data_IF_244562892279
#
_entry.id   IF_244562892279
#
_cell.length_a   1.000
_cell.length_b   1.000
_cell.length_c   1.000
_cell.angle_alpha   90.00
_cell.angle_beta   90.00
_cell.angle_gamma   90.00
#
_symmetry.space_group_name_H-M   'P 1'
#
loop_
_entity.id
_entity.type
_entity.pdbx_description
1 polymer ?
#
# COMPACT_ATOMS: atom_id res chain seq x y z
N UNK A 1 2.86 -6.60 21.18
CA UNK A 1 2.59 -5.82 19.50
C UNK A 1 2.17 -4.76 20.63
N UNK A 2 3.16 -3.70 20.93
CA UNK A 2 3.10 -2.37 21.27
C UNK A 2 1.89 -1.48 20.57
N UNK A 3 0.95 -1.12 21.65
CA UNK A 3 -0.18 -0.27 20.77
C UNK A 3 0.35 1.40 20.71
N UNK A 4 1.43 1.30 20.13
CA UNK A 4 1.99 2.68 20.16
C UNK A 4 1.55 2.86 18.80
N UNK A 5 0.78 3.62 18.31
CA UNK A 5 0.05 4.46 17.31
C UNK A 5 -0.60 4.94 16.85
N UNK A 6 -1.88 4.95 17.90
CA UNK A 6 -2.84 5.87 17.83
C UNK A 6 -2.87 6.95 18.59
N UNK A 7 -2.47 8.09 18.30
CA UNK A 7 -2.46 9.30 18.97
C UNK A 7 -4.16 9.37 19.96
N UNK A 8 -4.40 9.46 21.11
CA UNK A 8 -5.41 9.89 21.71
C UNK A 8 -6.46 10.78 21.35
N UNK A 9 -7.43 10.59 21.35
CA UNK A 9 -8.71 12.18 21.04
C UNK A 9 -7.65 13.40 22.01
N UNK A 10 -6.75 14.05 21.58
CA UNK A 10 -6.37 14.97 22.34
C UNK A 10 -7.26 15.99 21.58
N UNK A 11 -7.64 16.72 22.42
CA UNK A 11 -8.44 18.14 22.24
C UNK A 11 -8.77 18.76 20.71
N UNK A 12 -9.35 19.20 20.20
CA UNK A 12 -9.51 19.48 18.77
C UNK A 12 -8.56 20.25 18.32
N UNK A 13 -7.70 19.26 17.51
CA UNK A 13 -6.51 20.05 17.14
C UNK A 13 -6.90 21.01 15.87
N UNK A 14 -6.75 22.70 15.99
CA UNK A 14 -6.74 23.28 15.24
C UNK A 14 -5.99 22.65 13.99
N UNK A 15 -6.97 22.61 12.73
CA UNK A 15 -6.52 22.34 11.14
C UNK A 15 -5.43 23.17 11.19
N UNK A 16 -4.05 22.70 10.81
CA UNK A 16 -2.65 23.40 10.17
C UNK A 16 -2.28 23.68 8.86
N UNK A 17 -1.64 24.52 8.51
CA UNK A 17 -1.48 24.68 7.11
C UNK A 17 -1.16 23.13 6.22
N UNK A 18 -0.61 22.85 6.91
CA UNK A 18 0.01 21.42 6.26
C UNK A 18 -1.14 20.34 6.29
N UNK A 19 -1.61 20.18 7.81
CA UNK A 19 -2.42 19.23 7.37
C UNK A 19 -3.73 19.73 6.46
N UNK A 20 -4.34 21.04 6.02
CA UNK A 20 -5.25 21.29 5.24
C UNK A 20 -4.88 21.18 3.74
N UNK A 21 -3.73 21.42 3.57
CA UNK A 21 -2.65 20.97 2.06
C UNK A 21 -2.73 19.54 2.00
N UNK A 22 -2.21 18.41 3.51
CA UNK A 22 -2.47 16.81 3.33
C UNK A 22 -4.37 16.57 2.70
N UNK A 23 -5.10 17.26 3.87
CA UNK A 23 -6.61 16.93 3.20
C UNK A 23 -7.07 17.15 1.93
N UNK A 24 -6.48 18.28 1.55
CA UNK A 24 -6.81 18.71 -0.27
C UNK A 24 -6.10 17.28 -1.00
N UNK A 25 -5.10 16.85 -0.69
CA UNK A 25 -4.13 16.07 -1.65
C UNK A 25 -5.10 14.70 -1.10
N UNK A 26 -5.62 14.19 -0.21
CA UNK A 26 -6.81 13.17 -0.30
C UNK A 26 -7.71 13.02 -0.89
N UNK A 27 -8.87 14.07 -0.49
CA UNK A 27 -9.82 14.20 -0.95
C UNK A 27 -9.97 14.19 -2.11
N UNK A 28 -8.77 15.45 -3.17
CA UNK A 28 -8.63 14.94 -4.52
C UNK A 28 -8.05 14.48 -5.22
N UNK A 29 -7.74 12.57 -4.17
CA UNK A 29 -7.21 11.57 -4.62
C UNK A 29 -6.15 11.46 -5.14
N UNK A 30 -4.72 12.49 -4.75
CA UNK A 30 -3.39 12.66 -4.97
C UNK A 30 -2.98 11.25 -5.05
N UNK A 31 -2.16 11.03 -5.70
CA UNK A 31 -1.54 9.75 -6.59
C UNK A 31 -0.65 9.42 -5.52
N UNK A 32 -0.72 8.37 -4.35
CA UNK A 32 0.16 7.59 -3.85
C UNK A 32 1.74 6.96 -4.13
N UNK A 33 2.18 7.51 -3.46
CA UNK A 33 3.65 7.01 -3.73
C UNK A 33 3.77 5.34 -3.74
N UNK A 34 5.17 4.83 -3.94
CA UNK A 34 5.35 3.26 -3.30
C UNK A 34 6.71 3.23 -2.98
N UNK A 35 6.40 2.78 -1.67
CA UNK A 35 8.41 2.74 -1.43
C UNK A 35 8.09 1.31 -0.89
N UNK A 36 8.93 0.64 -1.07
CA UNK A 36 9.14 -1.21 -0.48
C UNK A 36 10.67 -1.58 -0.51
N UNK A 37 10.56 -2.46 0.24
CA UNK A 37 12.11 -3.29 0.58
C UNK A 37 12.05 -4.64 -0.31
N UNK A 38 12.29 -4.91 -1.29
CA UNK A 38 11.86 -6.43 -2.18
C UNK A 38 12.75 -7.24 -1.72
N UNK A 39 13.86 -7.09 -1.10
CA UNK A 39 15.00 -7.79 -0.80
C UNK A 39 16.24 -7.79 -0.14
N UNK A 40 16.60 -8.40 0.15
CA UNK A 40 18.43 -7.97 0.68
C UNK A 40 19.25 -9.18 -0.16
N UNK A 41 20.54 -8.55 -0.49
CA UNK A 41 21.40 -9.45 -0.25
C UNK A 41 22.37 -10.08 0.56
N UNK A 42 22.43 -11.03 0.70
CA UNK A 42 23.25 -11.73 1.54
C UNK A 42 24.73 -11.75 1.26
N UNK A 43 25.75 -12.14 0.31
CA UNK A 43 26.50 -12.35 0.04
C UNK A 43 27.53 -11.81 -1.40
N UNK A 44 28.06 -11.75 -1.99
CA UNK A 44 28.59 -11.12 -3.30
C UNK A 44 27.85 -11.84 -4.48
N UNK A 45 28.07 -13.15 -4.35
CA UNK A 45 26.90 -13.90 -5.34
C UNK A 45 25.46 -13.35 -5.54
N UNK A 46 24.68 -13.02 -4.54
CA UNK A 46 23.26 -12.70 -4.36
C UNK A 46 23.83 -11.35 -5.04
N UNK A 47 24.33 -10.21 -4.41
CA UNK A 47 24.62 -8.82 -5.14
C UNK A 47 24.92 -8.91 -6.58
N UNK A 48 25.78 -9.82 -6.99
CA UNK A 48 25.67 -9.31 -8.31
C UNK A 48 24.84 -10.12 -9.00
N UNK A 49 23.92 -10.85 -8.92
CA UNK A 49 22.65 -11.48 -9.38
C UNK A 49 21.60 -10.76 -9.57
N UNK A 50 21.76 -9.91 -8.15
CA UNK A 50 20.57 -8.65 -8.42
C UNK A 50 21.55 -7.23 -8.65
N UNK A 51 22.47 -6.92 -9.03
CA UNK A 51 23.04 -5.72 -9.66
C UNK A 51 22.47 -6.42 -10.96
N UNK A 52 23.13 -7.66 -11.52
CA UNK A 52 22.75 -7.91 -13.21
C UNK A 52 21.16 -7.77 -13.36
N UNK A 53 20.30 -8.29 -12.31
CA UNK A 53 18.82 -8.33 -12.73
C UNK A 53 18.77 -6.51 -13.07
N UNK A 54 18.91 -5.21 -12.17
CA UNK A 54 18.31 -4.47 -11.92
C UNK A 54 19.22 -3.35 -13.12
N UNK A 55 20.26 -3.91 -13.64
CA UNK A 55 20.53 -3.09 -14.59
C UNK A 55 20.73 -3.66 -16.40
N UNK A 56 19.94 -4.46 -16.25
CA UNK A 56 19.45 -5.40 -16.96
C UNK A 56 20.55 -6.41 -17.80
N UNK A 57 22.15 -6.89 -17.37
CA UNK A 57 23.44 -6.88 -17.85
C UNK A 57 24.14 -6.58 -18.03
N UNK A 58 23.64 -4.89 -17.77
CA UNK A 58 24.31 -4.10 -18.17
C UNK A 58 24.09 -3.01 -19.02
N UNK A 59 22.93 -3.24 -19.55
CA UNK A 59 22.23 -2.38 -20.69
C UNK A 59 21.65 -1.42 -19.64
N UNK A 60 21.12 -0.97 -18.37
CA UNK A 60 20.97 0.35 -18.11
C UNK A 60 21.85 0.72 -17.55
N UNK A 61 21.87 1.68 -16.92
CA UNK A 61 23.11 2.77 -16.67
C UNK A 61 22.41 2.82 -15.01
N UNK A 62 23.72 2.42 -13.72
CA UNK A 62 23.58 2.77 -12.71
C UNK A 62 23.79 4.10 -12.24
N UNK A 63 23.21 4.56 -11.38
CA UNK A 63 23.94 5.78 -10.82
C UNK A 63 24.19 5.36 -9.40
N UNK A 64 25.69 6.37 -8.84
CA UNK A 64 26.08 5.89 -8.03
C UNK A 64 25.76 7.55 -6.73
N UNK A 65 26.43 7.25 -5.25
CA UNK A 65 25.81 8.46 -5.07
C UNK A 65 26.85 9.24 -4.84
N UNK A 66 27.91 9.72 -5.79
CA UNK A 66 28.73 10.51 -5.71
C UNK A 66 28.27 11.21 -7.82
N UNK A 67 27.20 10.71 -8.18
CA UNK A 67 26.53 10.92 -9.26
C UNK A 67 27.15 10.69 -10.23
N UNK A 68 28.12 9.46 -10.40
CA UNK A 68 29.14 8.52 -11.61
C UNK A 68 27.73 7.80 -11.93
N UNK A 69 28.32 7.54 -13.39
CA UNK A 69 27.45 6.75 -13.91
C UNK A 69 28.07 5.69 -14.48
N UNK A 70 27.36 4.06 -14.03
CA UNK A 70 28.24 2.62 -14.22
C UNK A 70 27.74 1.94 -15.41
N UNK A 71 27.85 1.86 -16.39
CA UNK A 71 27.68 1.24 -18.09
C UNK A 71 27.94 0.34 -18.10
N UNK A 72 27.01 -0.88 -18.77
CA UNK A 72 27.93 -1.88 -19.29
C UNK A 72 28.59 -2.80 -17.85
N UNK A 73 28.83 -4.82 -18.73
CA UNK A 73 29.26 -5.38 -17.93
C UNK A 73 30.31 -4.83 -17.10
N UNK A 74 31.28 -3.99 -17.12
CA UNK A 74 32.40 -3.78 -16.67
C UNK A 74 31.91 -2.52 -14.85
N UNK A 75 31.16 -1.84 -15.51
CA UNK A 75 30.56 -0.67 -14.40
C UNK A 75 29.64 -1.81 -13.51
N UNK A 76 29.02 -2.76 -13.96
CA UNK A 76 28.14 -3.93 -13.14
C UNK A 76 29.67 -4.45 -12.17
N UNK A 77 30.63 -5.07 -12.71
CA UNK A 77 31.97 -5.35 -12.46
C UNK A 77 32.69 -4.88 -10.87
N UNK A 78 32.93 -3.66 -11.35
CA UNK A 78 33.35 -2.36 -10.82
C UNK A 78 32.52 -1.77 -9.57
N UNK A 79 31.40 -2.23 -9.71
CA UNK A 79 30.26 -1.70 -8.50
C UNK A 79 30.22 -2.74 -7.85
N UNK A 80 30.41 -4.09 -8.30
CA UNK A 80 30.34 -5.37 -7.48
C UNK A 80 31.31 -5.69 -6.58
N UNK A 81 32.56 -5.26 -7.23
CA UNK A 81 33.76 -5.17 -6.85
C UNK A 81 34.30 -4.39 -5.07
N UNK A 82 34.14 -2.80 -5.47
CA UNK A 82 33.82 -2.25 -4.88
C UNK A 82 32.91 -2.30 -3.26
N UNK A 83 31.90 -3.14 -3.48
CA UNK A 83 30.92 -3.31 -2.60
C UNK A 83 31.24 -5.13 -1.98
N UNK A 84 31.95 -5.47 -2.22
CA UNK A 84 32.39 -7.24 -1.82
C UNK A 84 33.63 -6.77 -0.88
N UNK A 85 34.46 -5.86 -1.49
CA UNK A 85 35.83 -6.12 -0.98
C UNK A 85 35.76 -5.71 0.40
N UNK A 86 35.39 -4.84 0.32
CA UNK A 86 35.08 -4.44 2.30
C UNK A 86 34.59 -5.29 3.25
N UNK A 87 33.79 -6.35 2.61
CA UNK A 87 32.67 -7.29 3.07
C UNK A 87 33.79 -8.35 3.76
N UNK A 88 35.01 -8.40 3.21
CA UNK A 88 35.57 -9.41 3.43
C UNK A 88 36.46 -9.27 4.89
N UNK A 89 36.37 -7.64 4.79
CA UNK A 89 37.39 -7.18 6.15
C UNK A 89 36.40 -6.39 7.49
N UNK A 90 34.92 -6.54 6.93
CA UNK A 90 34.16 -6.93 8.32
C UNK A 90 33.59 -7.99 9.05
N UNK A 91 34.60 -7.81 10.19
CA UNK A 91 34.45 -8.45 11.30
C UNK A 91 33.51 -9.00 12.28
N UNK A 92 32.87 -7.31 12.11
CA UNK A 92 31.76 -7.20 13.12
C UNK A 92 29.86 -8.20 12.03
N UNK A 93 30.47 -8.35 10.87
CA UNK A 93 29.16 -8.92 10.37
C UNK A 93 28.69 -10.03 10.63
N UNK A 94 28.05 -10.00 11.34
CA UNK A 94 27.08 -11.61 11.40
C UNK A 94 26.91 -12.62 9.69
N UNK A 95 27.30 -13.89 10.18
CA UNK A 95 27.46 -14.92 8.90
C UNK A 95 25.74 -14.92 8.11
N UNK A 96 24.90 -14.19 8.54
CA UNK A 96 23.42 -13.66 8.02
C UNK A 96 23.10 -12.43 7.50
N UNK A 97 24.75 -11.80 7.89
CA UNK A 97 24.21 -10.29 7.67
C UNK A 97 24.23 -9.78 6.24
N UNK A 98 23.25 -8.82 5.82
CA UNK A 98 23.01 -8.50 4.29
C UNK A 98 24.11 -7.46 3.96
N UNK A 99 24.84 -7.49 2.63
CA UNK A 99 25.80 -6.54 2.37
C UNK A 99 24.37 -5.50 1.45
N UNK A 100 23.28 -5.58 1.37
CA UNK A 100 22.78 -4.73 0.69
C UNK A 100 21.22 -4.56 0.99
N UNK A 101 20.90 -3.54 1.11
CA UNK A 101 19.03 -3.34 1.28
C UNK A 101 18.42 -3.07 -0.15
N UNK A 102 17.55 -3.65 -0.79
CA UNK A 102 16.99 -3.38 -2.21
C UNK A 102 15.96 -2.56 -1.54
N UNK A 103 15.48 -1.43 -2.77
CA UNK A 103 14.33 -0.56 -2.56
C UNK A 103 13.89 -0.19 -3.85
N UNK A 104 12.64 -0.60 -4.26
CA UNK A 104 11.59 0.03 -5.25
C UNK A 104 10.94 1.48 -4.40
N UNK A 105 11.07 2.67 -5.59
CA UNK A 105 10.22 3.73 -5.54
C UNK A 105 9.42 3.87 -6.65
N UNK A 106 7.96 3.98 -6.72
CA UNK A 106 7.50 3.80 -7.83
C UNK A 106 6.17 4.75 -7.78
N UNK A 107 5.50 5.21 -8.92
CA UNK A 107 4.78 6.14 -8.81
C UNK A 107 3.49 5.09 -9.84
N UNK A 108 1.99 5.75 -10.01
CA UNK A 108 1.18 5.32 -10.89
C UNK A 108 1.48 5.62 -12.54
N UNK A 109 1.02 4.68 -12.91
CA UNK A 109 0.72 5.10 -14.53
C UNK A 109 0.47 6.77 -14.96
N UNK A 110 1.29 7.00 -16.01
CA UNK A 110 1.12 8.44 -16.65
C UNK A 110 2.10 9.66 -15.31
N UNK A 111 2.95 9.38 -14.55
CA UNK A 111 3.69 9.85 -14.05
C UNK A 111 5.17 9.90 -14.79
N UNK A 112 5.29 11.60 -14.98
CA UNK A 112 6.28 11.49 -15.34
C UNK A 112 7.41 10.77 -15.03
N UNK A 113 8.44 10.08 -15.69
CA UNK A 113 9.43 9.22 -14.95
C UNK A 113 11.22 9.60 -15.09
N UNK A 114 11.05 10.80 -15.94
CA UNK A 114 12.09 11.87 -15.45
C UNK A 114 12.07 12.58 -13.28
N UNK A 115 10.37 13.01 -13.19
CA UNK A 115 10.16 13.72 -12.01
C UNK A 115 10.64 12.66 -11.28
N UNK A 116 10.03 11.38 -11.36
CA UNK A 116 10.27 10.45 -10.72
C UNK A 116 11.93 9.93 -9.96
N UNK A 117 12.89 9.95 -11.19
CA UNK A 117 13.97 9.63 -10.94
C UNK A 117 14.84 10.76 -10.23
N UNK A 118 14.38 12.22 -10.62
CA UNK A 118 15.05 13.13 -9.95
C UNK A 118 14.67 13.22 -8.67
N UNK A 119 13.37 12.86 -7.97
CA UNK A 119 12.82 12.68 -6.71
C UNK A 119 13.64 11.61 -6.09
N UNK A 120 13.82 10.56 -6.89
CA UNK A 120 14.46 9.18 -5.65
C UNK A 120 16.37 9.62 -5.32
N UNK A 121 16.66 10.36 -6.58
CA UNK A 121 17.75 11.02 -6.53
C UNK A 121 17.72 11.87 -5.27
N UNK A 122 17.16 12.88 -5.24
CA UNK A 122 16.49 14.04 -3.69
C UNK A 122 16.36 12.77 -2.41
N UNK A 123 15.43 12.45 -2.51
CA UNK A 123 15.52 11.32 -1.56
C UNK A 123 16.68 10.33 -0.73
N UNK A 124 17.57 9.91 -2.30
CA UNK A 124 18.53 8.79 -1.40
C UNK A 124 19.76 10.07 -1.00
N UNK A 125 20.11 10.90 -1.28
CA UNK A 125 20.76 12.07 -1.34
C UNK A 125 20.75 12.20 0.51
N UNK A 126 19.12 12.67 0.83
CA UNK A 126 18.55 13.01 1.99
C UNK A 126 18.77 12.11 3.34
N UNK A 127 18.48 10.64 2.61
CA UNK A 127 18.38 10.14 3.56
C UNK A 127 19.70 8.81 3.72
N UNK A 128 20.76 8.62 2.38
CA UNK A 128 21.16 7.98 2.83
C UNK A 128 22.41 8.16 2.31
N UNK A 129 23.25 9.34 1.90
CA UNK A 129 24.35 9.87 1.13
C UNK A 129 25.62 10.01 2.70
N UNK A 130 24.53 10.74 3.60
CA UNK A 130 25.39 10.83 4.68
C UNK A 130 26.32 9.57 5.26
N UNK A 131 25.83 8.62 5.20
CA UNK A 131 26.14 7.39 6.09
C UNK A 131 26.19 5.54 5.05
N UNK A 132 25.69 6.13 3.75
CA UNK A 132 25.65 4.66 3.16
C UNK A 132 25.67 5.10 1.55
N UNK A 133 26.75 3.90 0.85
CA UNK A 133 26.60 4.23 -0.50
C UNK A 133 25.53 3.73 -1.17
N UNK A 134 25.28 3.94 -2.17
CA UNK A 134 24.20 3.71 -2.91
C UNK A 134 24.08 3.63 -4.50
N UNK A 135 23.26 2.87 -5.01
CA UNK A 135 23.21 2.92 -6.35
C UNK A 135 21.26 3.15 -6.84
N UNK A 136 21.57 4.17 -8.03
CA UNK A 136 20.05 3.88 -8.11
C UNK A 136 20.01 3.21 -9.79
N UNK A 137 19.47 2.79 -10.18
CA UNK A 137 18.93 2.44 -11.83
C UNK A 137 17.22 2.34 -12.15
N UNK A 138 16.80 3.07 -13.21
CA UNK A 138 15.92 3.34 -13.65
C UNK A 138 15.12 2.62 -14.36
N UNK A 139 13.87 2.21 -14.38
CA UNK A 139 13.19 0.88 -15.03
C UNK A 139 12.09 1.94 -15.75
N UNK A 140 11.91 2.08 -17.20
CA UNK A 140 10.94 2.25 -18.19
C UNK A 140 10.10 1.49 -18.75
N UNK A 141 10.29 -0.01 -18.90
CA UNK A 141 9.48 -1.34 -19.18
C UNK A 141 8.19 -1.92 -18.64
N UNK A 142 7.91 -0.68 -17.68
CA UNK A 142 6.32 -1.15 -16.72
C UNK A 142 5.81 0.35 -16.88
N UNK A 143 4.55 -0.17 -17.36
CA UNK A 143 3.65 1.19 -17.16
C UNK A 143 3.64 1.91 -15.87
N UNK A 144 4.10 1.57 -14.38
CA UNK A 144 4.38 2.62 -13.69
C UNK A 144 5.83 2.53 -13.54
N UNK A 145 6.33 4.21 -13.90
CA UNK A 145 7.55 4.32 -13.13
C UNK A 145 8.22 4.35 -11.96
N UNK A 146 9.24 3.68 -12.28
CA UNK A 146 10.03 3.00 -10.96
C UNK A 146 11.81 3.46 -11.04
N UNK A 147 12.37 3.15 -9.90
CA UNK A 147 13.74 3.20 -9.80
C UNK A 147 13.94 2.29 -8.51
N UNK A 148 14.99 1.66 -8.89
CA UNK A 148 15.66 0.38 -8.15
C UNK A 148 16.84 1.29 -7.41
N UNK A 149 16.59 1.31 -6.09
CA UNK A 149 17.55 1.95 -5.07
C UNK A 149 18.13 0.85 -4.41
N UNK A 150 19.54 0.24 -4.32
CA UNK A 150 20.36 -0.46 -3.48
C UNK A 150 21.19 0.40 -2.58
N UNK A 151 20.89 0.11 -1.51
CA UNK A 151 21.82 0.65 -0.54
C UNK A 151 22.54 -0.13 0.35
N UNK A 152 24.16 0.00 0.05
CA UNK A 152 24.73 -1.25 0.92
C UNK A 152 24.92 -0.65 2.23
N UNK A 153 24.54 -1.76 3.18
CA UNK A 153 23.93 -2.11 4.69
C UNK A 153 24.80 -1.82 5.38
N UNK A 154 26.15 -1.82 5.51
CA UNK A 154 27.15 -1.00 6.02
C UNK A 154 27.40 0.08 5.65
N UNK A 155 27.26 0.62 7.11
CA UNK A 155 27.21 2.44 7.17
C UNK A 155 28.71 2.73 7.21
N UNK A 156 29.07 4.03 7.41
CA UNK A 156 29.99 4.74 7.12
C UNK A 156 31.18 4.50 8.44
N UNK A 157 29.70 5.07 9.78
CA UNK A 157 29.62 5.29 11.10
C UNK A 157 30.30 3.59 11.18
N UNK A 158 29.85 2.59 11.08
CA UNK A 158 30.37 1.18 11.43
C UNK A 158 28.64 0.61 12.11
N UNK A 159 27.55 1.79 11.61
CA UNK A 159 25.87 0.81 12.16
C UNK A 159 25.60 0.09 10.36
N UNK A 160 24.89 -0.63 10.70
CA UNK A 160 24.25 -1.41 9.94
C UNK A 160 22.87 -0.74 9.42
N UNK A 161 22.42 -0.88 8.27
CA UNK A 161 20.93 -0.08 7.71
C UNK A 161 19.53 -1.24 7.82
N UNK A 162 19.14 -0.94 8.95
CA UNK A 162 18.03 -2.25 9.62
C UNK A 162 16.63 -1.25 9.64
N UNK A 163 15.56 -0.87 8.17
CA UNK A 163 14.56 -0.16 8.42
C UNK A 163 14.07 -0.93 8.91
N UNK A 164 12.98 -0.30 10.02
CA UNK A 164 11.96 -0.70 10.68
C UNK A 164 10.81 -0.31 9.87
N UNK A 165 9.61 -0.36 9.85
CA UNK A 165 8.17 -0.57 9.57
C UNK A 165 8.19 1.61 9.72
N UNK A 166 8.27 1.72 11.11
CA UNK A 166 8.67 3.59 11.22
C UNK A 166 8.99 3.71 10.14
N UNK A 167 10.67 3.62 9.47
CA UNK A 167 11.77 4.49 8.79
C UNK A 167 10.72 3.96 7.29
N UNK A 168 10.13 3.22 6.81
CA UNK A 168 9.22 3.10 5.65
C UNK A 168 8.22 4.28 5.65
N UNK A 169 7.93 4.55 6.72
CA UNK A 169 6.39 5.42 6.62
C UNK A 169 7.11 6.62 6.89
N UNK A 170 8.26 7.19 7.05
CA UNK A 170 9.25 8.17 6.79
C UNK A 170 9.64 8.44 5.31
N UNK A 171 10.31 7.54 5.34
CA UNK A 171 10.69 7.30 3.26
C UNK A 171 9.71 7.40 2.57
N UNK A 172 8.06 6.90 2.45
CA UNK A 172 7.39 7.59 1.85
C UNK A 172 6.82 8.69 1.68
N UNK A 173 6.71 9.46 2.82
CA UNK A 173 6.61 11.02 3.45
C UNK A 173 7.81 11.79 2.67
N UNK A 174 8.90 11.43 3.02
CA UNK A 174 10.24 11.96 1.93
C UNK A 174 9.99 11.85 0.12
N UNK A 175 9.69 11.08 -0.14
CA UNK A 175 9.68 10.69 -1.38
C UNK A 175 8.54 11.21 -2.28
N UNK A 176 7.39 11.52 -1.32
CA UNK A 176 6.31 12.37 -1.27
C UNK A 176 6.64 13.94 -1.39
N UNK A 177 7.23 14.10 -0.86
CA UNK A 177 7.83 15.40 -0.45
C UNK A 177 8.60 15.89 -1.65
N UNK A 178 9.87 14.96 -2.13
CA UNK A 178 10.47 15.07 -3.04
C UNK A 178 9.61 15.26 -4.41
N UNK A 179 8.92 14.70 -4.85
CA UNK A 179 8.16 14.58 -5.87
C UNK A 179 7.23 15.83 -5.76
N UNK A 180 6.45 16.05 -5.15
CA UNK A 180 5.87 17.65 -4.99
C UNK A 180 6.44 18.71 -5.05
N UNK A 181 7.66 18.54 -5.29
CA UNK A 181 8.82 19.84 -4.99
C UNK A 181 9.50 19.96 -6.43
N UNK A 182 8.72 18.82 -7.32
CA UNK A 182 8.65 18.75 -8.45
C UNK A 182 7.94 18.58 -9.86
N UNK A 183 6.73 19.98 -8.41
CA UNK A 183 5.05 19.54 -9.68
C UNK A 183 4.63 18.37 -9.46
N UNK A 184 4.93 17.22 -8.99
CA UNK A 184 4.57 16.03 -9.15
C UNK A 184 3.81 15.99 -8.19
N UNK A 185 1.70 15.70 -7.92
CA UNK A 185 1.19 15.50 -7.42
C UNK A 185 1.26 14.44 -6.99
N UNK A 186 1.48 14.11 -5.44
CA UNK A 186 1.60 12.95 -4.64
C UNK A 186 1.46 12.60 -3.31
N UNK A 187 1.03 11.74 -2.86
CA UNK A 187 0.71 11.77 -1.28
C UNK A 187 1.10 10.08 -0.70
N UNK A 188 1.55 10.29 0.49
CA UNK A 188 1.75 9.11 1.30
C UNK A 188 0.90 8.63 2.48
N UNK A 189 -0.14 8.57 2.27
CA UNK A 189 -1.36 8.09 3.19
C UNK A 189 -1.07 6.38 3.46
N UNK A 190 -1.24 6.29 4.48
CA UNK A 190 -1.85 4.87 4.62
C UNK A 190 -3.04 4.29 4.40
N UNK A 191 -3.22 3.26 3.49
CA UNK A 191 -4.73 2.47 2.84
C UNK A 191 -5.88 2.79 3.33
N UNK A 192 -5.73 2.13 5.01
CA UNK A 192 -6.81 1.85 5.87
C UNK A 192 -6.86 3.62 6.07
N UNK A 193 -6.13 4.58 6.16
CA UNK A 193 -7.07 6.20 5.98
C UNK A 193 -7.67 6.35 5.13
N UNK A 194 -7.31 6.17 4.19
CA UNK A 194 -8.04 6.20 2.50
C UNK A 194 -9.19 5.19 2.09
N UNK A 195 -10.02 4.51 3.34
CA UNK A 195 -10.97 3.33 3.02
C UNK A 195 -10.72 2.08 2.78
N UNK A 196 -9.52 2.17 2.33
CA UNK A 196 -8.96 0.44 1.43
C UNK A 196 -8.50 -0.35 2.70
N UNK A 197 -9.65 -0.86 3.11
CA UNK A 197 -9.38 -1.92 4.19
C UNK A 197 -8.70 -3.08 4.16
N UNK A 198 -9.30 -3.76 2.75
CA UNK A 198 -8.83 -4.86 1.69
C UNK A 198 -7.52 -4.85 1.51
N UNK A 199 -6.65 -6.04 2.21
CA UNK A 199 -5.48 -6.83 1.83
C UNK A 199 -5.41 -6.56 0.72
N UNK A 200 -4.25 -6.12 -0.45
CA UNK A 200 -3.82 -6.63 -2.39
C UNK A 200 -3.73 -7.65 -1.93
N UNK A 201 -4.47 -8.91 -3.18
CA UNK A 201 -4.26 -10.12 -3.50
C UNK A 201 -2.45 -10.56 -3.65
N UNK A 202 -1.96 -11.24 -3.50
CA UNK A 202 -0.85 -11.34 -4.29
C UNK A 202 -0.89 -11.96 -5.69
N UNK A 203 0.44 -11.41 -6.28
CA UNK A 203 -0.08 -11.57 -7.69
C UNK A 203 -0.15 -12.39 -8.44
N UNK A 204 0.41 -13.89 -7.60
CA UNK A 204 0.30 -15.42 -8.50
C UNK A 204 -1.47 -16.12 -8.39
N UNK A 205 -1.90 -14.73 -6.83
CA UNK A 205 -3.36 -15.48 -6.93
C UNK A 205 -4.16 -14.25 -7.60
N UNK A 206 -4.29 -13.73 -8.11
CA UNK A 206 -4.60 -12.24 -8.89
C UNK A 206 -4.34 -13.42 -10.39
N UNK A 207 -3.27 -13.95 -10.74
CA UNK A 207 -3.06 -14.09 -11.99
C UNK A 207 -3.71 -15.44 -12.36
N UNK A 208 -3.98 -16.49 -11.24
CA UNK A 208 -5.24 -18.01 -11.28
C UNK A 208 -6.61 -17.11 -11.90
N UNK A 209 -6.93 -16.56 -10.96
CA UNK A 209 -8.15 -15.83 -10.78
C UNK A 209 -8.64 -15.43 -12.30
N UNK A 210 -7.34 -14.25 -12.95
CA UNK A 210 -7.83 -13.88 -14.49
C UNK A 210 -7.59 -14.59 -15.15
N UNK A 211 -7.33 -15.91 -14.92
CA UNK A 211 -7.17 -17.27 -15.98
C UNK A 211 -8.61 -18.50 -15.59
N UNK A 212 -9.73 -17.80 -14.57
CA UNK A 212 -10.66 -19.07 -14.35
C UNK A 212 -10.53 -19.95 -13.04
N UNK A 213 -9.27 -19.72 -12.86
CA UNK A 213 -8.90 -21.15 -11.59
C UNK A 213 -9.43 -20.47 -10.29
N UNK A 214 -9.52 -21.57 -9.58
CA UNK A 214 -9.89 -20.66 -7.88
C UNK A 214 -8.84 -21.24 -7.05
N UNK A 215 -8.19 -20.17 -6.69
CA UNK A 215 -6.87 -20.33 -5.72
C UNK A 215 -7.09 -20.96 -4.73
N UNK A 216 -6.05 -22.29 -4.07
CA UNK A 216 -6.35 -22.84 -2.74
C UNK A 216 -6.90 -22.41 -1.58
N UNK A 217 -6.22 -21.00 -1.56
CA UNK A 217 -6.56 -20.01 -0.39
C UNK A 217 -8.19 -19.40 -0.56
N UNK A 218 -8.63 -19.54 -1.75
CA UNK A 218 -9.81 -19.42 -1.71
C UNK A 218 -10.95 -20.57 -1.64
N UNK A 219 -10.64 -21.69 -2.02
CA UNK A 219 -11.23 -23.16 -1.54
C UNK A 219 -10.94 -23.48 -0.29
N UNK A 220 -9.83 -22.75 0.47
CA UNK A 220 -9.80 -23.20 2.35
C UNK A 220 -11.02 -22.49 3.08
N UNK A 221 -10.74 -20.76 2.28
CA UNK A 221 -11.99 -20.01 3.04
C UNK A 221 -13.04 -20.26 3.10
N UNK A 222 -13.55 -21.50 1.47
CA UNK A 222 -15.14 -21.05 1.60
C UNK A 222 -15.12 -22.56 2.14
N UNK A 223 -14.54 -23.00 2.56
CA UNK A 223 -14.46 -24.51 3.49
C UNK A 223 -14.53 -24.46 4.66
N UNK A 224 -13.76 -22.87 5.11
CA UNK A 224 -13.66 -22.79 6.43
C UNK A 224 -15.38 -21.85 6.95
N UNK A 225 -15.88 -21.25 6.00
CA UNK A 225 -16.83 -20.58 5.97
C UNK A 225 -18.50 -21.59 6.31
N UNK A 226 -18.27 -22.35 5.13
CA UNK A 226 -19.63 -23.84 5.05
C UNK A 226 -19.22 -23.96 6.38
N UNK A 227 -18.32 -24.79 6.97
CA UNK A 227 -18.06 -25.60 8.07
C UNK A 227 -18.52 -24.60 9.01
N UNK A 228 -18.07 -23.20 9.41
CA UNK A 228 -18.33 -22.34 10.56
C UNK A 228 -19.95 -22.26 10.24
N UNK A 229 -21.16 -22.00 9.19
CA UNK A 229 -22.18 -22.44 9.22
C UNK A 229 -22.78 -22.99 9.60
N UNK A 230 -22.15 -24.54 9.49
CA UNK A 230 -23.05 -25.42 9.73
C UNK A 230 -22.60 -25.71 11.40
N UNK A 231 -22.19 -25.37 11.78
CA UNK A 231 -21.41 -25.48 13.65
C UNK A 231 -22.34 -24.20 14.33
N UNK A 232 -23.10 -23.58 13.78
CA UNK A 232 -23.29 -22.58 14.28
C UNK A 232 -22.34 -21.19 14.40
N UNK A 233 -21.27 -21.24 14.30
CA UNK A 233 -20.24 -20.20 14.77
C UNK A 233 -19.97 -19.35 13.65
N UNK A 234 -20.72 -18.92 12.54
CA UNK A 234 -20.59 -18.19 11.55
C UNK A 234 -20.32 -16.66 11.85
N UNK A 235 -20.77 -16.45 12.98
CA UNK A 235 -20.67 -14.89 14.15
C UNK A 235 -19.15 -13.79 13.31
N UNK A 236 -18.91 -12.86 13.47
CA UNK A 236 -18.12 -11.76 13.01
C UNK A 236 -17.54 -12.19 14.75
N UNK A 237 -15.88 -12.10 13.69
CA UNK A 237 -14.20 -12.87 14.36
C UNK A 237 -13.67 -11.18 15.00
N UNK A 238 -13.19 -11.55 16.20
CA UNK A 238 -12.86 -10.53 16.86
C UNK A 238 -11.88 -9.41 16.32
N UNK A 239 -11.07 -9.77 15.36
CA UNK A 239 -10.25 -8.82 14.32
C UNK A 239 -11.12 -8.34 13.20
N UNK A 240 -12.32 -8.64 13.03
CA UNK A 240 -13.03 -7.99 12.02
C UNK A 240 -13.80 -6.95 12.71
N UNK A 241 -14.51 -6.75 13.67
CA UNK A 241 -14.79 -6.29 14.84
C UNK A 241 -13.74 -4.94 15.34
N UNK A 242 -12.40 -4.87 15.43
CA UNK A 242 -11.24 -4.43 15.87
C UNK A 242 -10.78 -3.76 14.25
N UNK A 243 -11.54 -4.07 13.10
CA UNK A 243 -10.95 -3.23 11.81
C UNK A 243 -12.44 -2.23 11.59
N UNK A 244 -13.21 -2.71 12.08
CA UNK A 244 -14.56 -1.61 12.07
C UNK A 244 -14.10 -0.30 12.92
N UNK A 245 -13.61 -0.80 14.31
CA UNK A 245 -13.74 -0.07 15.08
C UNK A 245 -12.17 1.41 15.15
N UNK A 246 -11.67 0.53 14.32
CA UNK A 246 -10.35 0.96 13.56
C UNK A 246 -10.97 2.35 12.35
N UNK A 247 -11.74 1.69 11.56
CA UNK A 247 -12.63 2.70 10.80
C UNK A 247 -13.43 3.90 11.08
N UNK A 248 -14.10 2.96 11.81
CA UNK A 248 -14.46 4.30 12.51
C UNK A 248 -14.34 5.76 13.17
N UNK A 249 -12.82 5.06 14.13
CA UNK A 249 -11.95 5.97 14.64
C UNK A 249 -11.51 6.89 13.08
N UNK A 250 -11.02 6.23 12.11
CA UNK A 250 -10.70 7.01 11.25
C UNK A 250 -11.40 8.36 10.41
N UNK A 251 -12.61 7.78 10.18
CA UNK A 251 -13.72 8.36 10.16
C UNK A 251 -13.91 9.61 10.75
N UNK A 252 -14.09 9.28 12.44
CA UNK A 252 -14.29 10.57 12.88
C UNK A 252 -13.40 11.21 13.14
N UNK A 253 -12.40 11.30 13.34
CA UNK A 253 -10.53 11.84 12.46
C UNK A 253 -11.35 13.09 11.58
N UNK A 254 -11.89 12.35 10.18
CA UNK A 254 -11.66 13.18 9.19
C UNK A 254 -13.12 14.02 9.66
N UNK A 255 -14.22 13.66 9.85
CA UNK A 255 -15.33 14.50 10.48
C UNK A 255 -14.78 15.49 11.38
N UNK A 256 -14.39 15.31 12.77
CA UNK A 256 -13.44 16.24 13.32
C UNK A 256 -12.43 17.36 12.60
N UNK A 257 -11.73 16.94 11.58
CA UNK A 257 -11.30 17.95 10.55
C UNK A 257 -12.35 18.74 10.05
N UNK A 258 -12.74 18.17 9.44
CA UNK A 258 -13.78 19.00 8.72
C UNK A 258 -14.70 20.17 9.64
N UNK A 259 -15.30 19.87 11.17
CA UNK A 259 -15.54 20.80 11.48
C UNK A 259 -14.46 21.43 12.18
N UNK A 260 -13.64 21.44 12.04
CA UNK A 260 -12.81 22.62 12.45
C UNK A 260 -12.71 23.32 11.38
N UNK A 261 -12.69 23.05 10.39
CA UNK A 261 -12.42 23.76 8.87
C UNK A 261 -13.78 24.81 9.00
N UNK A 262 -14.98 24.20 9.12
CA UNK A 262 -16.39 24.73 9.29
C UNK A 262 -15.94 26.00 10.22
N UNK A 263 -15.93 25.73 11.17
CA UNK A 263 -15.31 26.83 12.21
C UNK A 263 -14.41 28.33 12.13
N UNK A 264 -13.54 27.79 11.06
CA UNK A 264 -12.63 29.10 10.61
C UNK A 264 -13.67 30.07 9.75
N UNK A 265 -14.68 29.94 9.39
CA UNK A 265 -15.50 31.18 8.89
C UNK A 265 -15.21 31.35 7.13
N UNK A 266 -14.37 30.46 6.56
CA UNK A 266 -13.57 31.31 5.46
C UNK A 266 -14.18 29.74 4.63
N UNK A 267 -14.51 30.89 3.07
CA UNK A 267 -15.51 29.67 2.56
C UNK A 267 -14.68 28.92 1.50
N UNK A 268 -13.64 28.77 1.30
CA UNK A 268 -12.12 27.94 1.04
C UNK A 268 -12.21 26.11 1.53
N UNK A 269 -12.39 27.15 3.38
CA UNK A 269 -11.89 25.68 4.22
C UNK A 269 -13.97 24.83 4.17
N UNK A 270 -14.82 25.77 4.37
CA UNK A 270 -16.14 25.22 4.19
C UNK A 270 -16.26 24.41 3.09
N UNK A 271 -15.24 24.48 1.84
CA UNK A 271 -15.52 23.87 0.60
C UNK A 271 -14.67 22.77 1.08
N UNK A 272 -13.95 22.52 1.50
CA UNK A 272 -12.80 21.68 1.81
C UNK A 272 -13.35 20.54 2.83
N UNK A 273 -14.01 21.37 3.77
CA UNK A 273 -14.84 20.43 4.95
C UNK A 273 -16.03 19.54 4.02
N UNK A 274 -16.69 20.09 2.79
CA UNK A 274 -17.93 19.39 2.51
C UNK A 274 -16.94 18.18 1.32
N UNK A 275 -15.90 18.43 0.99
CA UNK A 275 -15.11 17.38 0.05
C UNK A 275 -14.69 16.05 1.34
N UNK A 276 -14.41 16.48 2.82
CA UNK A 276 -14.03 15.90 3.43
C UNK A 276 -15.49 15.15 3.83
N UNK A 277 -16.35 15.37 4.17
CA UNK A 277 -17.51 14.76 4.35
C UNK A 277 -17.89 14.26 3.39
N UNK A 278 -18.04 13.87 2.13
CA UNK A 278 -18.43 13.39 1.05
C UNK A 278 -17.32 12.26 1.00
N UNK A 279 -16.15 12.67 1.00
CA UNK A 279 -14.91 11.31 1.26
C UNK A 279 -15.17 10.55 2.26
N UNK A 280 -15.46 10.81 3.31
CA UNK A 280 -15.91 9.80 4.50
C UNK A 280 -17.15 8.71 4.03
N UNK A 281 -18.20 9.31 3.35
CA UNK A 281 -19.31 8.93 2.94
C UNK A 281 -18.94 7.83 1.86
N UNK A 282 -17.95 7.96 1.35
CA UNK A 282 -17.71 7.20 -0.08
C UNK A 282 -17.20 6.23 0.18
N UNK A 283 -16.11 6.60 1.82
CA UNK A 283 -15.07 5.18 2.26
C UNK A 283 -16.35 3.70 2.14
N UNK A 284 -15.90 2.61 1.58
CA UNK A 284 -16.05 1.39 1.83
C UNK A 284 -16.48 1.13 2.89
N UNK A 285 -17.30 0.23 3.84
CA UNK A 285 -17.36 -0.59 4.87
C UNK A 285 -15.92 -1.55 4.91
N UNK A 286 -14.71 -1.66 6.34
CA UNK A 286 -14.11 -2.84 6.18
C UNK A 286 -14.83 -4.17 6.07
N UNK A 287 -14.77 -5.06 4.90
CA UNK A 287 -15.42 -5.93 4.74
C UNK A 287 -13.87 -7.18 4.46
N UNK A 288 -13.80 -8.42 5.06
CA UNK A 288 -13.08 -9.15 5.14
C UNK A 288 -13.57 -10.36 3.98
N UNK A 289 -12.45 -11.57 3.22
CA UNK A 289 -12.69 -11.87 2.24
C UNK A 289 -13.66 -13.12 2.99
N UNK A 290 -13.69 -13.40 4.24
CA UNK A 290 -14.74 -14.03 4.44
C UNK A 290 -16.25 -14.24 4.74
N UNK A 291 -16.31 -12.43 4.81
CA UNK A 291 -17.22 -11.69 5.40
C UNK A 291 -18.12 -11.20 3.55
N UNK A 292 -17.54 -11.45 2.84
CA UNK A 292 -17.43 -11.14 1.36
C UNK A 292 -18.17 -12.87 1.16
N UNK A 293 -16.84 -13.91 1.56
CA UNK A 293 -17.92 -15.40 1.07
C UNK A 293 -18.95 -15.66 1.72
N UNK A 294 -19.27 -15.13 2.62
CA UNK A 294 -20.54 -15.43 3.64
C UNK A 294 -21.48 -14.78 2.76
N UNK A 295 -21.48 -13.76 2.18
CA UNK A 295 -22.47 -13.04 1.61
C UNK A 295 -23.00 -13.44 0.27
N UNK A 296 -21.58 -14.07 -0.69
CA UNK A 296 -22.20 -15.11 -1.34
C UNK A 296 -22.67 -15.67 -1.44
N UNK A 297 -22.49 -16.68 -0.80
CA UNK A 297 -22.86 -17.70 -0.73
C UNK A 297 -24.14 -17.94 0.37
N UNK A 298 -24.57 -16.88 1.06
CA UNK A 298 -25.89 -16.74 1.62
C UNK A 298 -26.60 -16.07 0.35
N UNK A 299 -26.11 -15.14 -0.54
CA UNK A 299 -26.97 -15.13 -1.74
C UNK A 299 -27.41 -15.78 -2.94
N UNK A 300 -26.62 -17.27 -2.92
CA UNK A 300 -26.82 -18.23 -3.98
C UNK A 300 -27.74 -19.05 -3.15
N UNK A 301 -27.99 -19.07 -1.76
CA UNK A 301 -28.98 -19.89 -1.06
C UNK A 301 -29.95 -19.51 -1.09
N UNK A 302 -30.06 -18.09 -1.16
CA UNK A 302 -31.35 -17.75 -1.27
C UNK A 302 -32.34 -17.71 -2.90
N UNK A 303 -31.12 -18.09 -3.71
CA UNK A 303 -31.66 -17.78 -5.43
C UNK A 303 -32.02 -19.48 -5.25
N UNK A 304 -31.41 -20.84 -4.83
CA UNK A 304 -31.72 -21.85 -4.79
C UNK A 304 -32.40 -22.62 -4.47
N UNK A 305 -33.58 -21.43 -3.06
CA UNK A 305 -34.80 -22.10 -2.61
C UNK A 305 -35.98 -21.98 -3.74
N UNK A 306 -36.51 -22.90 -3.52
CA UNK A 306 -37.76 -22.98 -4.53
C UNK A 306 -38.92 -22.46 -3.87
N UNK A 307 -39.66 -21.49 -5.06
CA UNK A 307 -40.96 -20.52 -4.31
C UNK A 307 -41.46 -21.33 -3.73
N UNK A 308 -41.70 -21.75 -2.31
CA UNK A 308 -42.32 -22.76 -1.48
C UNK A 308 -43.63 -22.08 -0.67
N UNK A 309 -43.54 -20.79 -0.55
CA UNK A 309 -44.31 -19.52 -0.02
C UNK A 309 -45.21 -18.73 -0.88
N UNK A 310 -45.69 -19.43 -2.34
CA UNK A 310 -46.60 -18.86 -2.78
C UNK A 310 -47.29 -19.98 -2.53
N UNK A 311 -48.12 -19.35 -1.46
CA UNK A 311 -49.60 -19.84 -1.06
C UNK A 311 -50.34 -19.45 -2.10
N UNK A 312 -51.06 -20.70 -3.30
CA UNK A 312 -52.19 -20.36 -3.59
C UNK A 312 -53.37 -19.23 -3.23
N UNK A 313 -53.73 -18.39 -3.55
CA UNK A 313 -54.38 -17.65 -3.31
C UNK A 313 -55.90 -18.16 -3.91
N UNK A 314 -56.39 -18.57 -2.74
CA UNK A 314 -57.71 -19.46 -2.78
C UNK A 314 -58.78 -18.04 -2.17
N UNK A 315 -59.22 -17.56 -3.03
CA UNK A 315 -60.98 -16.49 -2.83
C UNK A 315 -60.67 -16.00 -4.57
N UNK A 316 -61.85 -16.35 -4.93
CA UNK A 316 -62.62 -15.55 -5.78
C UNK A 316 -63.75 -16.79 -6.21
N UNK A 317 -64.85 -16.79 -4.65
CA UNK A 317 -66.44 -17.79 -4.79
C UNK A 317 -66.82 -16.21 -5.53
N UNK A 318 -67.29 -15.98 -6.72
CA UNK A 318 -68.75 -15.02 -7.07
C UNK A 318 -69.47 -15.61 -6.96
N UNK A 319 -70.75 -14.49 -6.49
CA UNK A 319 -71.83 -15.04 -6.31
C UNK A 319 -72.89 -15.26 -7.30
N UNK A 320 -73.62 -15.78 -7.15
CA UNK A 320 -74.61 -16.49 -8.42
C UNK A 320 -75.00 -15.39 -8.59
N UNK A 321 -75.80 -15.43 -10.20
CA UNK A 321 -77.03 -14.78 -11.07
C UNK A 321 -77.73 -15.66 -11.25
N UNK A 322 -79.30 -15.28 -10.71
CA UNK A 322 -80.36 -15.60 -10.70
C UNK A 322 -80.93 -15.41 -11.89
N UNK A 323 -81.38 -16.50 -12.69
CA UNK A 323 -82.98 -16.33 -13.23
C UNK A 323 -83.54 -15.18 -13.62
N UNK A 324 -83.76 -14.87 -14.94
CA UNK A 324 -85.16 -15.05 -16.06
C UNK A 324 -84.60 -14.77 -16.96
#
# INVERSE_FOLDING_TARGET
MSEADIPDPVAPQRVTPAMRARLERIVGRAPEVMVKITGRTKDAGHLKSHLEYIMRNGDLTAETEQGSLMHGREGLKDLQLRWTDDTVLDDKRRRDGSVSVNIILSMPPGTDPIAVKDAVRAFAIETFEANHDYVLVQHLDDKHPHVHLTVRSQGYNGKRLNPRKADLATWRERFAGELRLRGVAAEATPRRTRGKVRKHDKGPVVALRRRGVVPDTDKGAREEVVRAAKAGTAGARPWEEKARERQAKIRAQYLDHARELERTGKGSDRALAMKVREFVAMMPDPETRREQLIRELSWMARRTRPDQDRAPNCGDTGPGAKTR
#
